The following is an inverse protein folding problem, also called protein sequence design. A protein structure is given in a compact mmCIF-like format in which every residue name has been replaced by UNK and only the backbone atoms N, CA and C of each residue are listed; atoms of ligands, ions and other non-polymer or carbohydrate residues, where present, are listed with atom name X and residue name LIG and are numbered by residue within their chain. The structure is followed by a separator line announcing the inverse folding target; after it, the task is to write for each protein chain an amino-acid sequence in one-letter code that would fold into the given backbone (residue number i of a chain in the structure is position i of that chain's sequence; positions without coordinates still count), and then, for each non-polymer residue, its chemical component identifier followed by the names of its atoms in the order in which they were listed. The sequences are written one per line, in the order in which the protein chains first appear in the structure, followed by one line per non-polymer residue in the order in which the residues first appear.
data_IF_616766625720
#
_entry.id   IF_616766625720
#
_cell.length_a   1.000
_cell.length_b   1.000
_cell.length_c   1.000
_cell.angle_alpha   90.00
_cell.angle_beta   90.00
_cell.angle_gamma   90.00
#
_symmetry.space_group_name_H-M   'P 1'
#
loop_
_entity.id
_entity.type
_entity.pdbx_description
1 polymer ?
#
# COMPACT_ATOMS: atom_id res chain seq x y z
N UNK A 1 -37.05 -18.88 -32.82
CA UNK A 1 -36.55 -18.14 -32.36
C UNK A 1 -36.40 -19.20 -30.94
N UNK A 2 -35.49 -20.84 -31.42
CA UNK A 2 -35.36 -21.57 -30.69
C UNK A 2 -35.01 -21.69 -28.59
N UNK A 3 -35.73 -22.19 -27.74
CA UNK A 3 -35.48 -22.44 -26.64
C UNK A 3 -34.65 -23.60 -26.88
N UNK A 4 -33.29 -23.56 -26.16
CA UNK A 4 -32.55 -24.84 -26.01
C UNK A 4 -32.06 -24.99 -24.56
N UNK A 5 -33.04 -26.29 -24.17
CA UNK A 5 -32.46 -26.96 -23.12
C UNK A 5 -31.01 -27.50 -22.71
N UNK A 6 -30.90 -27.55 -21.47
CA UNK A 6 -29.51 -27.87 -20.86
C UNK A 6 -29.38 -29.32 -21.51
N UNK A 7 -28.32 -29.93 -21.22
CA UNK A 7 -27.54 -31.50 -20.90
C UNK A 7 -26.58 -30.70 -20.49
N UNK A 8 -26.54 -31.92 -18.90
CA UNK A 8 -25.14 -32.31 -18.14
C UNK A 8 -24.57 -33.23 -18.40
N UNK A 9 -22.91 -33.10 -18.50
CA UNK A 9 -22.33 -34.63 -18.60
C UNK A 9 -22.24 -35.29 -17.59
N UNK A 10 -22.46 -36.49 -17.60
CA UNK A 10 -21.61 -37.48 -16.57
C UNK A 10 -20.60 -37.52 -15.90
N UNK A 11 -20.32 -37.81 -14.86
CA UNK A 11 -19.60 -38.17 -13.84
C UNK A 11 -19.07 -39.95 -14.29
N UNK A 12 -17.76 -39.70 -14.61
CA UNK A 12 -16.87 -41.46 -14.38
C UNK A 12 -15.91 -41.18 -13.65
N UNK A 13 -15.96 -42.15 -12.70
CA UNK A 13 -15.20 -42.21 -11.75
C UNK A 13 -13.50 -43.12 -11.77
N UNK A 14 -12.37 -42.67 -10.87
CA UNK A 14 -11.50 -43.32 -10.98
C UNK A 14 -10.56 -43.49 -11.65
N UNK A 15 -9.01 -43.65 -11.87
CA UNK A 15 -8.04 -43.55 -10.76
C UNK A 15 -6.66 -42.92 -11.74
N UNK A 16 -6.10 -42.17 -11.35
CA UNK A 16 -4.65 -42.75 -10.56
C UNK A 16 -4.26 -41.12 -10.07
N UNK A 17 -3.25 -41.42 -8.69
CA UNK A 17 -2.34 -40.87 -7.96
C UNK A 17 -1.43 -39.63 -8.54
N UNK A 18 -1.62 -38.72 -8.97
CA UNK A 18 -0.12 -37.75 -8.29
C UNK A 18 -0.57 -36.71 -7.99
N UNK A 19 -0.50 -36.59 -6.91
CA UNK A 19 -1.17 -35.20 -5.72
C UNK A 19 0.38 -34.61 -5.90
N UNK A 20 0.94 -33.74 -6.97
CA UNK A 20 1.38 -32.67 -6.78
C UNK A 20 0.75 -31.79 -5.83
N UNK A 21 1.08 -31.52 -4.50
CA UNK A 21 0.97 -30.85 -3.75
C UNK A 21 1.77 -29.15 -3.95
N UNK A 22 1.46 -28.95 -5.41
CA UNK A 22 1.72 -27.29 -5.65
C UNK A 22 0.05 -26.86 -4.59
N UNK A 23 0.38 -26.63 -3.30
CA UNK A 23 -0.35 -25.16 -2.94
C UNK A 23 0.18 -23.62 -3.74
N UNK A 24 -1.22 -24.09 -4.54
CA UNK A 24 -1.73 -22.95 -5.16
C UNK A 24 -1.72 -21.63 -3.99
N UNK A 25 -0.40 -21.24 -3.68
CA UNK A 25 -0.64 -20.08 -2.72
C UNK A 25 -1.20 -19.06 -3.20
N UNK A 26 -2.71 -19.33 -3.33
CA UNK A 26 -3.43 -17.91 -3.79
C UNK A 26 -3.17 -17.18 -2.56
N UNK A 27 -2.05 -16.08 -3.51
CA UNK A 27 -1.73 -14.92 -3.15
C UNK A 27 -2.67 -14.05 -3.30
N UNK A 28 -3.36 -13.37 -1.97
CA UNK A 28 -4.47 -12.72 -2.09
C UNK A 28 -4.02 -11.74 -2.71
N UNK A 29 -4.67 -11.17 -3.81
CA UNK A 29 -4.38 -9.62 -5.24
C UNK A 29 -4.22 -8.65 -4.61
N UNK A 30 -4.59 -8.54 -3.08
CA UNK A 30 -4.06 -7.26 -2.57
C UNK A 30 -2.71 -7.44 -1.69
N UNK A 31 -2.76 -8.30 -1.23
CA UNK A 31 -0.92 -8.22 -1.24
C UNK A 31 -0.21 -8.71 -1.81
N UNK A 32 -0.39 -8.91 -3.45
CA UNK A 32 0.46 -8.80 -4.28
C UNK A 32 0.78 -7.29 -4.29
N UNK A 33 -0.55 -6.48 -4.56
CA UNK A 33 -0.80 -5.02 -4.77
C UNK A 33 -0.06 -4.11 -3.72
N UNK A 34 -0.11 -4.07 -2.29
CA UNK A 34 0.96 -3.87 -1.52
C UNK A 34 2.31 -4.09 -1.78
N UNK A 35 2.32 -5.21 -1.87
CA UNK A 35 3.97 -5.52 -1.67
C UNK A 35 4.82 -5.14 -3.27
N UNK A 36 3.78 -4.95 -4.27
CA UNK A 36 4.04 -4.38 -5.38
C UNK A 36 4.52 -2.88 -5.18
N UNK A 37 3.54 -1.73 -4.28
CA UNK A 37 3.85 -0.15 -3.93
C UNK A 37 5.05 -0.24 -2.87
N UNK A 38 5.16 -1.57 -2.19
CA UNK A 38 6.41 -1.27 -0.73
C UNK A 38 7.70 -1.22 -1.77
N UNK A 39 7.92 -2.33 -2.72
CA UNK A 39 9.38 -2.59 -3.58
C UNK A 39 9.16 -1.11 -4.71
N UNK A 40 7.99 -0.54 -4.96
CA UNK A 40 8.37 0.31 -6.00
C UNK A 40 8.85 1.43 -5.12
N UNK A 41 8.25 1.93 -3.66
CA UNK A 41 8.68 2.99 -2.67
C UNK A 41 10.16 3.29 -2.32
N UNK A 42 10.48 1.54 -2.45
CA UNK A 42 12.48 1.39 -2.38
C UNK A 42 12.89 1.52 -3.40
N UNK A 43 12.72 1.59 -4.64
CA UNK A 43 13.40 1.88 -5.76
C UNK A 43 13.77 3.08 -5.86
N UNK A 44 15.17 3.39 -6.42
CA UNK A 44 15.83 4.60 -6.67
C UNK A 44 14.92 6.07 -7.81
N UNK A 45 14.30 4.86 -8.30
CA UNK A 45 13.49 6.19 -9.47
C UNK A 45 12.39 6.42 -8.99
N UNK A 46 12.30 7.59 -9.06
CA UNK A 46 11.74 9.04 -8.56
C UNK A 46 10.16 8.42 -9.23
N UNK A 47 9.61 8.31 -11.06
CA UNK A 47 8.51 8.04 -11.19
C UNK A 47 8.14 6.67 -10.39
N UNK A 48 9.03 5.66 -10.11
CA UNK A 48 8.18 4.43 -9.77
C UNK A 48 8.04 4.60 -8.61
N UNK A 49 8.58 5.54 -7.32
CA UNK A 49 8.00 6.41 -6.25
C UNK A 49 7.10 7.25 -6.28
N UNK A 50 6.67 7.83 -7.60
CA UNK A 50 6.07 8.75 -7.43
C UNK A 50 4.84 8.10 -7.46
N UNK A 51 4.62 7.38 -9.01
CA UNK A 51 3.57 5.77 -8.78
C UNK A 51 3.38 5.12 -7.72
N UNK A 52 3.96 5.17 -6.91
CA UNK A 52 3.96 4.35 -5.83
C UNK A 52 2.74 4.72 -5.02
N UNK A 53 3.35 6.20 -4.36
CA UNK A 53 2.57 6.49 -3.94
C UNK A 53 1.07 7.36 -4.30
N UNK A 54 0.69 7.39 -5.42
CA UNK A 54 -0.58 7.22 -6.18
C UNK A 54 -1.47 6.24 -5.97
N UNK A 55 -0.81 4.89 -6.57
CA UNK A 55 -1.16 3.44 -6.32
C UNK A 55 -1.42 3.68 -4.94
N UNK A 56 -0.88 4.17 -3.70
CA UNK A 56 -1.09 3.83 -1.98
C UNK A 56 -2.48 4.76 -1.94
N UNK A 57 -1.99 6.14 -1.91
CA UNK A 57 -2.96 7.17 -2.24
C UNK A 57 -4.83 6.15 -2.27
N UNK A 58 -5.30 5.49 -3.55
CA UNK A 58 -5.86 4.93 -3.96
C UNK A 58 -6.07 3.74 -3.09
N UNK A 59 -5.29 2.60 -2.95
CA UNK A 59 -5.43 1.99 -1.68
C UNK A 59 -6.11 1.85 -0.60
N UNK A 60 -5.84 3.01 -0.20
CA UNK A 60 -6.12 3.58 0.97
C UNK A 60 -7.75 4.43 1.53
N UNK A 61 -8.31 4.66 0.45
CA UNK A 61 -9.91 4.54 0.05
C UNK A 61 -10.53 3.79 0.65
N UNK A 62 -10.36 2.24 0.15
CA UNK A 62 -11.38 1.09 0.80
C UNK A 62 -10.22 0.44 2.17
N UNK A 63 -10.93 0.81 2.93
CA UNK A 63 -11.04 0.71 4.49
C UNK A 63 -10.23 -0.38 4.95
N UNK A 64 -10.93 -1.86 4.37
CA UNK A 64 -10.34 -2.88 4.12
C UNK A 64 -8.96 -3.46 4.30
N UNK A 65 -8.46 -1.95 3.44
CA UNK A 65 -6.47 -2.38 2.60
C UNK A 65 -5.60 -2.22 4.08
N UNK A 66 -6.63 -0.60 4.90
CA UNK A 66 -5.60 0.31 5.53
C UNK A 66 -5.10 -0.50 6.63
N UNK A 67 -6.16 -1.65 7.16
CA UNK A 67 -4.96 -2.37 8.12
C UNK A 67 -3.49 -3.19 7.85
N UNK A 68 -4.30 -3.86 6.68
CA UNK A 68 -3.25 -4.71 5.94
C UNK A 68 -1.89 -3.79 5.59
N UNK A 69 -2.35 -2.63 5.01
CA UNK A 69 -1.29 -1.61 4.53
C UNK A 69 -0.24 -0.87 5.84
N UNK A 70 -1.01 -1.00 7.14
CA UNK A 70 -0.28 -0.50 8.24
C UNK A 70 0.88 -1.72 8.65
N UNK A 71 0.24 -2.98 8.67
CA UNK A 71 0.61 -4.21 9.02
C UNK A 71 1.58 -4.84 8.46
N UNK A 72 2.09 -4.46 6.52
CA UNK A 72 2.86 -3.89 5.90
C UNK A 72 4.12 -3.16 5.86
N UNK A 73 3.72 -2.19 7.08
CA UNK A 73 4.75 -1.16 7.78
C UNK A 73 5.15 -0.11 6.36
N UNK A 74 4.13 0.01 5.91
CA UNK A 74 3.67 1.09 4.38
C UNK A 74 3.94 2.53 5.06
N UNK A 75 3.35 3.34 6.42
CA UNK A 75 3.70 4.20 7.01
C UNK A 75 4.96 4.43 7.37
N UNK A 76 5.59 2.98 7.93
CA UNK A 76 7.43 3.84 8.20
C UNK A 76 8.04 3.55 6.92
N UNK A 77 7.68 3.47 5.62
CA UNK A 77 8.52 3.46 4.32
C UNK A 77 7.85 4.72 3.70
N UNK A 78 6.48 5.17 4.08
CA UNK A 78 6.07 6.15 3.70
C UNK A 78 7.03 7.83 4.12
N UNK A 79 6.55 8.08 5.67
CA UNK A 79 7.07 8.87 6.23
C UNK A 79 8.31 9.31 6.07
N UNK A 80 9.36 8.50 5.68
CA UNK A 80 10.99 9.19 5.71
C UNK A 80 10.98 10.13 4.26
N UNK A 81 9.76 10.04 3.35
CA UNK A 81 9.54 10.07 2.37
C UNK A 81 9.34 11.60 2.44
N UNK A 82 8.67 12.19 3.39
CA UNK A 82 8.45 13.54 3.75
C UNK A 82 10.06 14.36 3.61
N UNK A 83 11.35 13.65 3.47
CA UNK A 83 11.95 14.28 3.33
C UNK A 83 12.68 14.11 2.31
N UNK A 84 12.29 13.05 1.35
CA UNK A 84 12.87 12.87 -0.08
C UNK A 84 13.49 14.07 -0.70
N UNK A 85 14.43 14.08 -1.69
CA UNK A 85 15.51 15.17 -2.39
C UNK A 85 14.26 16.06 -3.71
N UNK A 86 13.45 14.77 -4.17
CA UNK A 86 12.71 15.13 -4.78
C UNK A 86 11.30 16.05 -4.60
N UNK A 87 11.07 17.45 -4.87
CA UNK A 87 9.67 17.64 -4.16
C UNK A 87 8.55 17.17 -5.03
N UNK A 88 8.02 16.37 -5.65
CA UNK A 88 7.01 15.99 -6.00
C UNK A 88 6.67 14.31 -5.34
N UNK A 89 7.86 13.39 -4.77
CA UNK A 89 8.07 12.43 -3.61
C UNK A 89 7.64 13.00 -2.56
N UNK A 90 7.80 14.34 -1.52
CA UNK A 90 7.63 14.93 -0.85
C UNK A 90 6.37 15.46 -0.93
N UNK A 91 5.67 15.55 -1.69
CA UNK A 91 4.53 16.48 -2.05
C UNK A 91 3.47 15.28 -1.75
N UNK A 92 3.57 14.03 -3.04
CA UNK A 92 2.85 13.03 -2.45
C UNK A 92 2.57 12.46 -1.34
N UNK A 93 3.87 11.95 -0.97
CA UNK A 93 3.69 11.08 0.42
C UNK A 93 3.06 12.18 1.49
N UNK A 94 3.46 13.29 1.72
CA UNK A 94 2.26 14.53 2.94
C UNK A 94 1.13 14.53 2.46
N UNK A 95 0.55 14.22 0.65
CA UNK A 95 -0.88 14.27 0.52
C UNK A 95 -1.50 12.63 1.18
N UNK A 96 -0.40 11.26 0.91
CA UNK A 96 -0.93 10.49 1.16
C UNK A 96 -1.05 10.12 2.54
N UNK A 97 -0.20 10.73 3.35
CA UNK A 97 -0.38 10.65 5.20
C UNK A 97 -1.49 11.08 5.34
N UNK A 98 -1.35 12.86 4.79
CA UNK A 98 -3.13 13.58 5.24
C UNK A 98 -4.22 12.76 4.91
N UNK A 99 -4.37 11.92 3.83
CA UNK A 99 -5.27 11.09 3.22
C UNK A 99 -5.78 10.08 4.45
N UNK A 100 -4.32 9.24 4.88
CA UNK A 100 -4.57 8.26 6.41
C UNK A 100 -5.06 9.28 7.42
N UNK A 101 -4.53 10.03 7.63
CA UNK A 101 -4.96 10.64 8.86
C UNK A 101 -6.42 11.40 8.80
N UNK A 102 -7.02 10.86 7.82
CA UNK A 102 -8.65 11.60 7.89
C UNK A 102 -9.44 10.47 8.32
N UNK A 103 -9.07 9.52 7.62
CA UNK A 103 -9.99 8.14 8.09
C UNK A 103 -10.23 7.53 9.87
N UNK A 104 -9.54 8.50 10.65
CA UNK A 104 -9.97 8.03 12.21
C UNK A 104 -8.81 8.72 12.92
N UNK A 105 -9.67 8.37 13.95
CA UNK A 105 -8.73 8.63 15.41
C UNK A 105 -7.95 7.52 15.37
N UNK A 106 -8.35 6.22 15.74
CA UNK A 106 -7.34 5.37 15.58
C UNK A 106 -6.08 4.97 14.75
N UNK A 107 -6.36 5.92 13.30
CA UNK A 107 -5.48 5.51 12.70
C UNK A 107 -4.20 6.39 12.52
N UNK A 108 -5.00 7.55 13.37
CA UNK A 108 -3.85 8.95 13.82
C UNK A 108 -2.92 8.48 15.00
N UNK A 109 -3.06 7.61 15.45
CA UNK A 109 -2.66 7.11 17.09
C UNK A 109 -1.98 5.70 16.35
N UNK A 110 -2.13 5.07 15.36
CA UNK A 110 -1.30 4.35 14.45
C UNK A 110 -0.08 4.91 13.96
N UNK A 111 -0.34 6.55 13.20
CA UNK A 111 0.49 7.37 12.74
C UNK A 111 1.62 7.58 13.91
N UNK A 112 1.38 8.07 15.01
CA UNK A 112 2.05 8.78 16.22
C UNK A 112 3.02 7.45 16.80
N UNK A 113 2.33 6.17 16.80
CA UNK A 113 3.19 5.12 17.58
C UNK A 113 4.33 4.73 16.35
N UNK A 114 4.17 4.92 14.71
CA UNK A 114 5.11 5.53 13.84
C UNK A 114 5.97 6.12 13.98
N UNK A 115 6.26 7.01 14.76
CA UNK A 115 6.82 8.02 15.20
C UNK A 115 6.87 9.14 13.40
N UNK A 116 5.34 9.44 12.81
CA UNK A 116 5.35 10.25 11.99
C UNK A 116 5.68 11.65 12.51
N UNK A 117 5.57 12.14 13.64
CA UNK A 117 5.48 13.63 13.76
C UNK A 117 7.29 14.22 13.56
N UNK A 118 8.63 13.22 14.00
CA UNK A 118 9.88 13.84 13.37
C UNK A 118 9.86 13.72 12.01
N UNK A 119 9.71 12.77 11.18
CA UNK A 119 9.78 13.05 9.80
C UNK A 119 8.95 14.91 9.64
N UNK A 120 7.44 15.07 10.07
CA UNK A 120 6.72 16.05 10.01
C UNK A 120 7.49 17.13 10.05
N UNK A 121 7.91 17.46 11.37
CA UNK A 121 8.61 18.44 12.16
C UNK A 121 9.64 18.86 11.46
N UNK A 122 10.61 17.55 11.17
CA UNK A 122 11.61 18.08 10.15
C UNK A 122 11.52 18.56 8.76
N UNK A 123 10.39 18.41 8.23
CA UNK A 123 9.45 18.77 6.65
C UNK A 123 9.35 19.92 7.09
N UNK A 124 8.67 20.54 7.91
CA UNK A 124 8.02 22.30 8.09
C UNK A 124 9.42 23.21 8.52
N UNK A 125 9.87 22.36 9.30
CA UNK A 125 11.64 23.25 9.72
C UNK A 125 12.70 23.29 8.05
N UNK A 126 12.61 22.42 7.19
CA UNK A 126 12.70 22.69 5.86
C UNK A 126 12.34 23.37 4.85
N UNK A 127 11.13 23.96 5.35
CA UNK A 127 9.80 24.48 4.66
C UNK A 127 9.62 25.89 4.83
N UNK A 128 9.87 25.95 6.25
CA UNK A 128 9.50 27.81 7.15
C UNK A 128 10.91 28.20 7.40
N UNK A 129 12.01 27.53 6.61
CA UNK A 129 13.41 28.05 7.59
C UNK A 129 14.34 28.11 8.96
N UNK A 130 12.85 27.49 9.53
CA UNK A 130 13.36 27.24 10.61
C UNK A 130 14.91 26.68 11.36
N UNK A 131 15.69 26.00 10.65
CA UNK A 131 16.85 25.57 10.65
C UNK A 131 18.00 26.19 11.30
N UNK A 132 17.36 27.34 11.79
CA UNK A 132 18.48 28.32 12.53
C UNK A 132 18.55 28.15 13.89
N UNK A 133 17.53 27.35 14.78
CA UNK A 133 16.95 27.50 16.03
C UNK A 133 17.43 26.11 16.72
N UNK A 134 18.11 25.23 16.43
CA UNK A 134 18.64 24.10 17.38
C UNK A 134 19.90 24.26 16.94
#
# INVERSE_FOLDING_TARGET
MGKIRKRKPKRNSNLDTVENFEEEICVDSRDTSIQTIIDQLQAVNVEEKYCALQSFAMLIENEQNVEQAVSRGLIKIIAPLLLDPASCIRNASAGSLRNLSSLGMSICETLMEHDIMTPLICYFHQKLGLLMAV
#
